data_IF_566111504090
#
_entry.id   IF_566111504090
#
_cell.length_a   1.000
_cell.length_b   1.000
_cell.length_c   1.000
_cell.angle_alpha   90.00
_cell.angle_beta   90.00
_cell.angle_gamma   90.00
#
_symmetry.space_group_name_H-M   'P 1'
#
loop_
_entity.id
_entity.type
_entity.pdbx_description
1 polymer ?
#
# COMPACT_ATOMS: atom_id res chain seq x y z
N UNK A 1 -4.26 7.30 -20.48
CA UNK A 1 -3.06 6.80 -21.16
C UNK A 1 -2.22 6.17 -19.49
N UNK A 2 -1.10 4.94 -19.81
CA UNK A 2 -0.73 4.69 -18.76
C UNK A 2 1.19 5.40 -19.06
N UNK A 3 1.41 5.94 -18.19
CA UNK A 3 3.18 6.46 -18.27
C UNK A 3 3.73 5.82 -17.79
N UNK A 4 5.45 5.45 -18.22
CA UNK A 4 6.20 5.26 -17.68
C UNK A 4 7.01 5.22 -16.51
N UNK A 5 6.91 4.50 -15.88
CA UNK A 5 7.38 4.77 -14.35
C UNK A 5 8.65 6.15 -14.47
N UNK A 6 9.86 6.00 -15.22
CA UNK A 6 10.84 6.30 -15.02
C UNK A 6 10.56 8.14 -15.31
N UNK A 7 9.48 8.19 -16.70
CA UNK A 7 8.82 9.29 -16.67
C UNK A 7 8.00 10.48 -15.64
N UNK A 8 7.46 9.57 -14.70
CA UNK A 8 6.52 10.21 -13.59
C UNK A 8 7.41 10.65 -12.55
N UNK A 9 8.96 9.80 -12.91
CA UNK A 9 9.87 10.74 -11.48
C UNK A 9 10.51 11.57 -11.97
N UNK A 10 10.56 11.61 -13.38
CA UNK A 10 11.61 12.83 -14.53
C UNK A 10 10.58 13.82 -13.90
N UNK A 11 9.50 14.02 -14.06
CA UNK A 11 8.26 14.64 -14.06
C UNK A 11 7.88 15.30 -12.76
N UNK A 12 8.21 14.31 -11.40
CA UNK A 12 8.11 14.86 -10.46
C UNK A 12 9.42 15.89 -9.57
N UNK A 13 10.40 15.13 -10.08
CA UNK A 13 11.14 16.01 -9.79
C UNK A 13 11.63 17.60 -10.25
N UNK A 14 11.47 17.49 -11.63
CA UNK A 14 11.12 18.69 -12.37
C UNK A 14 9.86 19.75 -11.99
N UNK A 15 8.95 19.42 -11.41
CA UNK A 15 7.67 19.96 -10.61
C UNK A 15 8.44 20.53 -9.06
N UNK A 16 9.18 19.96 -8.64
CA UNK A 16 9.25 20.41 -7.16
C UNK A 16 9.68 21.44 -7.75
N UNK A 17 8.87 22.65 -6.48
CA UNK A 17 9.13 24.05 -6.01
C UNK A 17 8.38 24.92 -7.30
N UNK A 18 7.77 24.28 -8.42
CA UNK A 18 7.10 25.09 -9.20
C UNK A 18 5.60 25.09 -8.98
N UNK A 19 5.34 26.08 -9.20
CA UNK A 19 3.37 26.97 -9.22
C UNK A 19 3.08 26.89 -10.08
N UNK A 20 3.94 26.99 -11.38
CA UNK A 20 3.16 27.11 -12.96
C UNK A 20 2.11 26.01 -13.21
N UNK A 21 1.30 26.48 -14.15
CA UNK A 21 0.35 25.85 -14.47
C UNK A 21 1.05 24.70 -15.70
N UNK A 22 0.89 23.66 -15.83
CA UNK A 22 1.27 22.70 -16.50
C UNK A 22 0.30 22.09 -17.00
N UNK A 23 0.94 22.67 -18.66
CA UNK A 23 0.12 22.03 -19.79
C UNK A 23 0.80 20.78 -19.90
N UNK A 24 -0.32 19.44 -20.28
CA UNK A 24 -0.51 18.41 -20.78
C UNK A 24 -1.17 18.34 -22.11
N UNK A 25 -0.37 17.61 -23.07
CA UNK A 25 -0.81 17.65 -24.55
C UNK A 25 -0.76 15.98 -24.93
N UNK A 26 -1.17 15.28 -25.19
CA UNK A 26 -1.44 14.29 -25.80
C UNK A 26 -1.59 13.81 -27.14
N UNK A 27 -0.45 13.33 -27.68
CA UNK A 27 -0.48 13.32 -29.22
C UNK A 27 0.01 11.94 -29.82
N UNK A 28 -0.86 10.77 -30.60
CA UNK A 28 -0.35 9.61 -31.05
C UNK A 28 -0.13 8.66 -29.65
N UNK A 29 1.16 7.84 -29.62
CA UNK A 29 2.12 7.21 -28.45
C UNK A 29 2.56 8.17 -27.58
N UNK A 30 2.61 9.74 -27.60
CA UNK A 30 3.30 10.37 -26.48
C UNK A 30 2.64 11.19 -25.83
N UNK A 31 3.42 11.54 -24.39
CA UNK A 31 2.85 12.83 -23.77
C UNK A 31 3.47 13.88 -23.45
N UNK A 32 3.31 15.37 -23.85
CA UNK A 32 4.15 16.39 -23.33
C UNK A 32 3.58 16.76 -22.19
N UNK A 33 4.32 17.25 -21.50
CA UNK A 33 4.36 18.37 -20.36
C UNK A 33 5.16 19.46 -20.54
N UNK A 34 4.09 20.80 -20.09
CA UNK A 34 4.71 21.62 -20.92
C UNK A 34 4.79 23.06 -19.77
N UNK A 35 5.95 23.22 -18.52
CA UNK A 35 5.86 24.56 -17.62
C UNK A 35 6.72 24.98 -17.26
N UNK A 36 7.00 26.38 -17.24
CA UNK A 36 7.39 27.43 -17.41
C UNK A 36 8.74 27.02 -18.57
N UNK A 37 10.03 27.34 -18.83
CA UNK A 37 10.64 26.90 -20.11
C UNK A 37 10.98 25.49 -20.19
N UNK A 38 10.40 24.85 -19.49
CA UNK A 38 10.73 23.77 -19.66
C UNK A 38 9.17 22.41 -20.56
N UNK A 39 10.35 21.76 -21.02
CA UNK A 39 9.64 20.89 -21.92
C UNK A 39 9.82 19.42 -21.70
N UNK A 40 8.91 18.06 -21.15
CA UNK A 40 9.22 17.04 -21.03
C UNK A 40 8.47 16.01 -21.73
N UNK A 41 8.72 15.46 -22.93
CA UNK A 41 8.01 14.58 -23.95
C UNK A 41 8.62 12.96 -23.34
N UNK A 42 7.60 12.34 -23.49
CA UNK A 42 7.10 10.77 -23.15
C UNK A 42 6.95 9.50 -23.91
N UNK A 43 7.00 8.87 -24.27
CA UNK A 43 6.50 7.71 -24.70
C UNK A 43 5.42 7.08 -23.75
N UNK A 44 3.94 6.80 -24.07
CA UNK A 44 3.01 6.41 -23.36
C UNK A 44 3.53 5.19 -23.54
N UNK A 45 2.96 3.83 -22.42
CA UNK A 45 2.81 2.52 -22.81
C UNK A 45 1.82 2.00 -23.18
N UNK A 46 1.57 1.45 -24.41
CA UNK A 46 0.40 0.88 -24.69
C UNK A 46 -0.38 -0.20 -24.15
N UNK A 47 -1.57 0.21 -23.74
CA UNK A 47 -2.14 -1.45 -22.72
C UNK A 47 -3.60 -0.46 -23.11
N UNK A 48 -4.83 -1.03 -22.39
CA UNK A 48 -5.48 -0.67 -21.35
C UNK A 48 -5.16 -0.37 -20.14
N UNK A 49 -5.70 0.67 -19.47
CA UNK A 49 -5.73 0.68 -17.76
C UNK A 49 -6.63 -0.11 -17.08
N UNK A 50 -6.18 -1.11 -16.11
CA UNK A 50 -7.34 -2.22 -15.63
C UNK A 50 -8.22 -1.42 -15.15
N UNK A 51 -9.18 -1.70 -14.97
CA UNK A 51 -10.86 -1.27 -13.86
C UNK A 51 -10.13 -1.19 -12.44
N UNK A 52 -9.68 -0.59 -12.13
CA UNK A 52 -9.37 -0.51 -10.48
C UNK A 52 -10.36 -1.00 -10.26
N UNK A 53 -12.33 -0.24 -10.15
CA UNK A 53 -12.85 -0.78 -9.47
C UNK A 53 -13.31 -2.23 -9.16
N UNK A 54 -12.87 -3.10 -9.96
CA UNK A 54 -13.19 -4.30 -9.94
C UNK A 54 -12.08 -5.06 -8.82
N UNK A 55 -11.24 -4.05 -8.29
CA UNK A 55 -10.01 -4.57 -7.56
C UNK A 55 -10.47 -4.16 -6.07
N UNK A 56 -11.84 -2.88 -5.65
CA UNK A 56 -11.74 -2.70 -4.34
C UNK A 56 -12.88 -3.34 -4.14
N UNK A 57 -12.81 -4.08 -2.53
CA UNK A 57 -12.95 -5.18 -2.40
C UNK A 57 -14.52 -4.08 -1.60
N UNK A 58 -15.47 -4.91 -1.90
CA UNK A 58 -17.42 -4.07 -1.21
C UNK A 58 -17.74 -5.28 -0.28
N UNK A 59 -16.86 -6.42 0.37
CA UNK A 59 -17.72 -7.18 1.24
C UNK A 59 -16.91 -7.53 2.55
N UNK A 60 -15.91 -6.37 2.41
CA UNK A 60 -15.16 -6.67 3.51
C UNK A 60 -15.54 -5.76 4.79
N UNK A 61 -16.34 -6.74 5.62
CA UNK A 61 -17.55 -6.41 6.75
C UNK A 61 -16.06 -6.67 8.01
N UNK A 62 -15.52 -7.14 7.92
CA UNK A 62 -14.69 -7.45 9.63
C UNK A 62 -13.27 -6.58 9.34
N UNK A 63 -13.39 -5.57 10.41
CA UNK A 63 -12.74 -4.38 10.57
C UNK A 63 -12.40 -3.94 12.00
N UNK A 64 -11.10 -3.39 11.98
CA UNK A 64 -10.11 -2.67 12.95
C UNK A 64 -10.00 -1.59 12.60
N UNK A 65 -9.83 -0.91 13.66
CA UNK A 65 -9.02 0.63 13.67
C UNK A 65 -7.98 0.62 14.28
N UNK A 66 -7.01 1.57 14.21
CA UNK A 66 -5.34 0.69 15.00
C UNK A 66 -4.31 2.50 14.70
N UNK A 67 -3.81 2.99 16.14
CA UNK A 67 -2.78 4.15 15.65
C UNK A 67 -1.91 3.78 14.54
N UNK A 68 -1.57 4.43 13.46
CA UNK A 68 -0.69 4.46 12.34
C UNK A 68 0.95 3.95 12.92
N UNK A 69 1.35 4.74 13.89
CA UNK A 69 2.38 4.90 14.45
C UNK A 69 2.70 3.79 15.39
N UNK A 70 2.09 3.36 16.09
CA UNK A 70 2.16 1.94 16.52
C UNK A 70 2.13 1.20 15.71
N UNK A 71 1.15 0.75 14.56
CA UNK A 71 1.41 -0.67 13.80
C UNK A 71 3.11 -0.63 13.39
N UNK A 72 3.03 0.94 12.34
CA UNK A 72 3.99 1.33 12.15
C UNK A 72 5.35 0.59 12.87
N UNK A 73 5.63 0.89 13.74
CA UNK A 73 6.91 0.92 14.39
C UNK A 73 6.98 -0.83 14.69
N UNK A 74 5.73 -1.83 14.91
CA UNK A 74 5.22 -3.10 15.15
C UNK A 74 5.86 -3.73 13.87
N UNK A 75 5.74 -3.28 12.54
CA UNK A 75 6.05 -3.71 11.58
C UNK A 75 7.53 -3.64 11.21
N UNK A 76 8.07 -2.68 11.30
CA UNK A 76 9.16 -2.34 11.24
C UNK A 76 10.27 -3.06 12.06
N UNK A 77 10.28 -3.58 13.20
CA UNK A 77 10.58 -4.59 13.78
C UNK A 77 10.28 -6.00 14.10
N UNK A 78 9.52 -6.35 13.53
CA UNK A 78 9.29 -7.83 13.17
C UNK A 78 10.01 -8.19 11.11
N UNK A 79 9.70 -6.89 10.81
CA UNK A 79 11.05 -6.65 9.41
C UNK A 79 12.31 -6.90 9.47
N UNK A 80 12.62 -6.83 10.54
CA UNK A 80 14.09 -7.58 10.53
C UNK A 80 14.26 -8.93 10.32
N UNK A 81 13.60 -9.82 10.55
CA UNK A 81 13.77 -10.95 9.96
C UNK A 81 13.50 -11.23 8.39
N UNK A 82 12.91 -10.07 7.88
CA UNK A 82 12.51 -10.43 6.88
C UNK A 82 13.68 -10.19 5.58
N UNK A 83 14.19 -11.24 4.78
CA UNK A 83 14.85 -11.36 4.15
C UNK A 83 15.03 -10.29 3.19
N UNK A 84 16.05 -9.63 2.69
CA UNK A 84 16.18 -8.28 1.94
C UNK A 84 16.19 -8.64 0.31
N UNK A 85 16.75 -9.86 0.23
CA UNK A 85 17.53 -10.35 -0.52
C UNK A 85 16.17 -11.14 -1.23
N UNK A 86 15.17 -11.69 -0.62
CA UNK A 86 14.10 -12.09 -0.92
C UNK A 86 13.11 -11.53 -1.92
N UNK A 87 12.89 -11.56 -3.35
CA UNK A 87 11.59 -10.67 -4.00
C UNK A 87 10.28 -10.71 -3.53
N UNK A 88 10.01 -11.60 -2.25
CA UNK A 88 8.61 -11.61 -1.71
C UNK A 88 8.95 -11.46 -0.05
N UNK A 89 8.41 -10.05 0.82
CA UNK A 89 8.27 -10.02 1.89
C UNK A 89 7.09 -9.95 2.67
N UNK A 90 6.90 -11.59 3.35
CA UNK A 90 5.60 -11.81 3.30
C UNK A 90 5.62 -11.61 5.29
N UNK A 91 4.59 -11.12 5.74
CA UNK A 91 4.21 -10.91 6.88
C UNK A 91 3.22 -11.53 7.44
N UNK A 92 3.11 -12.42 8.72
CA UNK A 92 1.66 -13.06 8.76
C UNK A 92 0.71 -11.94 10.59
N UNK A 93 -0.59 -11.86 9.61
CA UNK A 93 -1.36 -11.00 10.48
C UNK A 93 -2.25 -12.17 11.03
N UNK A 94 -2.28 -12.56 11.94
CA UNK A 94 -3.85 -13.04 13.04
C UNK A 94 -4.63 -11.61 13.65
N UNK A 95 -5.53 -11.88 12.81
CA UNK A 95 -6.41 -10.63 13.91
C UNK A 95 -7.34 -12.07 14.62
N UNK A 96 -7.67 -11.45 16.21
CA UNK A 96 -8.30 -12.35 16.79
C UNK A 96 -9.13 -11.48 18.23
N UNK A 97 -10.21 -11.42 18.59
CA UNK A 97 -10.65 -10.98 20.01
C UNK A 97 -9.81 -10.32 20.22
N UNK A 98 -9.76 -8.54 20.07
CA UNK A 98 -9.12 -7.41 20.88
C UNK A 98 -7.55 -7.43 20.83
N UNK A 99 -7.17 -8.37 19.99
CA UNK A 99 -5.67 -8.82 19.85
C UNK A 99 -5.55 -8.72 17.87
N UNK A 100 -4.12 -8.67 17.80
CA UNK A 100 -3.40 -8.77 16.43
C UNK A 100 -2.16 -9.15 16.67
N UNK A 101 -1.75 -10.31 16.06
CA UNK A 101 -0.70 -10.75 16.56
C UNK A 101 -0.20 -10.44 14.67
N UNK A 102 1.51 -9.94 14.66
CA UNK A 102 1.95 -10.03 13.20
C UNK A 102 3.60 -10.65 13.73
N UNK A 103 3.74 -11.78 12.91
CA UNK A 103 4.58 -12.90 12.83
C UNK A 103 5.43 -12.64 11.42
N UNK A 104 6.67 -12.76 11.35
CA UNK A 104 7.26 -12.32 10.33
C UNK A 104 8.85 -13.75 10.56
N UNK A 105 8.97 -14.81 9.69
CA UNK A 105 9.89 -16.17 9.65
C UNK A 105 10.98 -15.71 8.08
N UNK A 106 12.64 -16.08 8.90
CA UNK A 106 12.98 -16.35 7.51
C UNK A 106 13.36 -17.66 7.54
N UNK A 107 13.93 -18.05 6.17
CA UNK A 107 14.63 -19.62 6.05
C UNK A 107 15.22 -19.67 7.07
N UNK A 108 16.27 -19.51 7.72
CA UNK A 108 16.74 -20.06 8.82
C UNK A 108 15.78 -20.32 10.32
N UNK A 109 14.71 -20.28 9.71
CA UNK A 109 13.35 -20.67 11.14
C UNK A 109 13.70 -19.49 12.27
N UNK A 110 13.84 -18.78 12.32
CA UNK A 110 13.70 -17.40 12.86
C UNK A 110 12.66 -16.95 13.19
N UNK A 111 12.19 -16.83 14.49
CA UNK A 111 10.60 -15.82 14.07
C UNK A 111 10.53 -14.52 15.38
N UNK A 112 10.29 -13.60 14.46
CA UNK A 112 9.81 -12.31 15.55
C UNK A 112 8.50 -12.39 15.10
N UNK A 113 7.80 -11.73 16.54
CA UNK A 113 6.40 -11.45 16.89
C UNK A 113 6.29 -10.31 17.73
N UNK A 114 5.25 -9.66 17.50
CA UNK A 114 4.70 -8.88 18.23
C UNK A 114 3.40 -8.61 17.96
N UNK A 115 2.55 -8.12 19.34
CA UNK A 115 1.42 -8.64 19.72
C UNK A 115 0.96 -6.96 20.32
N UNK A 116 -0.34 -6.48 19.41
CA UNK A 116 -0.84 -5.34 19.83
C UNK A 116 -2.68 -5.24 19.83
N UNK A 117 -2.97 -4.53 20.47
CA UNK A 117 -4.25 -4.66 21.26
C UNK A 117 -5.02 -3.43 20.45
N UNK A 118 -5.77 -4.25 19.80
CA UNK A 118 -7.05 -3.59 18.89
C UNK A 118 -8.76 -3.57 19.43
N UNK A 119 -9.07 -3.34 18.64
CA UNK A 119 -10.54 -3.35 18.98
C UNK A 119 -11.74 -4.15 17.97
N UNK A 120 -11.47 -5.19 18.32
CA UNK A 120 -12.15 -6.15 17.20
C UNK A 120 -13.04 -7.51 17.85
N UNK A 121 -14.10 -7.37 17.58
CA UNK A 121 -15.26 -8.59 18.30
C UNK A 121 -15.84 -9.63 16.87
N UNK A 122 -15.05 -9.70 16.23
CA UNK A 122 -15.62 -10.78 14.53
C UNK A 122 -14.62 -12.29 14.71
N UNK A 123 -15.14 -12.67 13.95
CA UNK A 123 -14.29 -13.84 13.45
C UNK A 123 -12.85 -13.93 13.20
N UNK A 124 -12.02 -14.72 13.93
CA UNK A 124 -10.19 -14.76 13.50
C UNK A 124 -10.01 -14.24 11.95
N UNK A 125 -9.18 -13.89 11.76
CA UNK A 125 -8.79 -13.40 10.26
C UNK A 125 -7.02 -14.20 10.27
N UNK A 126 -6.97 -14.86 9.65
CA UNK A 126 -5.77 -15.71 9.57
C UNK A 126 -4.61 -14.89 8.07
N UNK A 127 -4.36 -14.12 7.90
CA UNK A 127 -3.18 -13.44 6.21
C UNK A 127 -2.07 -12.88 6.11
N UNK A 128 -1.75 -13.22 5.03
CA UNK A 128 -0.17 -13.22 4.91
C UNK A 128 0.00 -12.30 3.66
N UNK A 129 0.55 -11.05 4.17
CA UNK A 129 0.95 -9.77 3.46
C UNK A 129 2.27 -9.48 2.92
N UNK A 130 2.51 -8.69 2.32
CA UNK A 130 3.65 -8.18 1.97
C UNK A 130 3.88 -7.05 2.45
N UNK A 131 5.05 -7.32 3.74
CA UNK A 131 5.01 -5.97 4.42
C UNK A 131 5.79 -5.21 3.94
N UNK A 132 6.36 -4.92 2.57
CA UNK A 132 6.94 -3.21 2.22
C UNK A 132 5.74 -2.91 1.94
N UNK A 133 4.81 -2.97 1.04
CA UNK A 133 3.74 -2.65 0.88
C UNK A 133 2.68 -1.81 2.30
N UNK A 134 2.90 -2.73 3.27
CA UNK A 134 2.28 -2.07 4.77
C UNK A 134 3.34 -0.73 4.88
N UNK A 135 4.63 -0.86 5.14
CA UNK A 135 5.37 0.00 5.45
C UNK A 135 5.64 1.41 4.20
N UNK A 136 5.22 1.05 2.97
CA UNK A 136 5.61 2.14 2.15
C UNK A 136 3.93 2.87 2.35
N UNK A 137 2.61 2.29 2.76
CA UNK A 137 1.69 2.96 2.79
C UNK A 137 1.32 3.62 4.29
N UNK A 138 2.05 3.07 5.28
CA UNK A 138 2.31 3.50 6.74
C UNK A 138 2.83 4.87 6.79
N UNK A 139 4.09 4.60 5.78
CA UNK A 139 4.98 5.78 5.92
C UNK A 139 4.76 7.21 5.24
N UNK A 140 3.71 6.98 3.97
CA UNK A 140 3.00 8.17 2.85
C UNK A 140 1.63 8.73 3.59
N UNK A 141 1.03 7.83 4.59
CA UNK A 141 0.06 8.26 5.24
C UNK A 141 -0.13 9.37 6.05
N UNK A 142 -0.68 10.91 6.08
CA UNK A 142 -0.69 11.40 7.34
C UNK A 142 -2.05 11.41 7.99
N UNK A 143 -2.05 10.85 8.60
CA UNK A 143 -3.45 10.42 9.49
C UNK A 143 -3.42 9.89 11.01
N UNK A 144 -3.50 10.10 12.54
CA UNK A 144 -2.88 9.30 13.16
C UNK A 144 -3.44 7.75 13.54
N UNK A 145 -4.51 7.57 12.72
CA UNK A 145 -5.10 6.30 12.42
C UNK A 145 -5.35 5.33 11.19
N UNK A 146 -5.28 4.59 10.97
CA UNK A 146 -5.56 3.69 9.56
C UNK A 146 -6.77 2.48 10.43
N UNK A 147 -7.35 2.38 9.12
CA UNK A 147 -8.79 1.07 9.18
C UNK A 147 -8.33 0.38 8.39
N UNK A 148 -8.15 -1.31 9.08
CA UNK A 148 -7.93 -2.58 7.92
C UNK A 148 -9.13 -3.16 8.12
N UNK A 149 -9.63 -3.30 6.70
CA UNK A 149 -10.66 -3.86 6.15
C UNK A 149 -10.89 -5.76 5.85
N UNK A 150 -11.34 -6.37 6.21
CA UNK A 150 -11.17 -7.72 5.76
C UNK A 150 -12.04 -8.62 5.39
N UNK A 151 -12.61 -9.71 4.55
CA UNK A 151 -13.66 -10.41 4.14
C UNK A 151 -12.96 -11.91 4.81
N UNK A 152 -11.80 -12.50 4.37
CA UNK A 152 -11.45 -13.27 4.77
C UNK A 152 -9.92 -13.73 4.23
N UNK A 153 -9.42 -14.75 4.76
CA UNK A 153 -7.57 -14.96 4.37
C UNK A 153 -7.24 -14.96 2.77
N UNK A 154 -8.08 -14.57 1.83
CA UNK A 154 -7.83 -15.11 0.52
C UNK A 154 -7.86 -13.97 -0.61
N UNK A 155 -8.94 -13.18 0.24
CA UNK A 155 -9.31 -11.89 -0.26
C UNK A 155 -8.75 -10.52 -0.04
N UNK A 156 -9.28 -9.50 -1.46
CA UNK A 156 -7.81 -8.47 -0.97
C UNK A 156 -8.30 -7.78 0.32
N UNK A 157 -7.07 -7.13 1.12
CA UNK A 157 -7.44 -5.90 2.71
C UNK A 157 -7.61 -4.64 2.12
N UNK A 158 -8.51 -4.12 2.06
CA UNK A 158 -8.74 -2.60 2.16
C UNK A 158 -8.00 -2.39 3.59
N UNK A 159 -7.44 -0.92 2.85
CA UNK A 159 -7.23 -0.09 4.15
C UNK A 159 -7.68 1.55 3.68
N UNK A 160 -8.02 2.35 4.71
CA UNK A 160 -8.79 3.40 4.78
C UNK A 160 -8.33 4.53 5.86
N UNK A 161 -8.34 5.55 5.76
CA UNK A 161 -7.91 6.46 6.43
C UNK A 161 -9.75 7.17 6.66
N UNK A 162 -9.57 6.79 8.30
CA UNK A 162 -10.90 7.55 8.78
C UNK A 162 -11.05 8.75 8.72
N UNK A 163 -12.45 9.30 8.58
CA UNK A 163 -12.80 10.63 7.10
C UNK A 163 -12.12 11.35 6.20
N UNK A 164 -11.54 10.27 6.05
CA UNK A 164 -11.00 10.12 4.48
C UNK A 164 -11.68 9.41 3.55
N UNK A 165 -12.55 9.76 2.96
CA UNK A 165 -13.71 8.68 1.63
C UNK A 165 -13.15 8.19 0.69
N UNK A 166 -12.14 9.11 0.12
CA UNK A 166 -11.25 9.21 -1.31
C UNK A 166 -10.04 8.18 -1.41
N UNK A 167 -9.31 8.34 -0.22
CA UNK A 167 -8.37 7.58 0.23
C UNK A 167 -8.53 5.99 0.32
N UNK A 168 -8.57 5.01 -0.56
CA UNK A 168 -8.31 3.44 -0.43
C UNK A 168 -6.67 2.64 -1.12
N UNK A 169 -6.51 2.31 -0.33
CA UNK A 169 -5.15 1.18 -0.20
C UNK A 169 -5.66 -0.12 -0.25
N UNK A 170 -5.65 -1.22 -0.97
CA UNK A 170 -5.70 -2.45 -1.55
C UNK A 170 -4.48 -2.93 -1.49
N UNK A 171 -4.57 -4.57 -0.80
CA UNK A 171 -3.30 -5.37 -0.39
C UNK A 171 -4.24 -6.28 -0.88
N UNK A 172 -3.31 -7.09 -1.79
CA UNK A 172 -3.48 -8.53 -2.40
C UNK A 172 -2.77 -10.05 -1.16
N UNK A 173 -3.95 -10.55 -0.74
CA UNK A 173 -3.08 -11.55 0.40
C UNK A 173 -1.91 -12.71 -0.86
N UNK A 174 -0.88 -13.13 0.02
CA UNK A 174 0.33 -13.70 -0.28
C UNK A 174 -0.14 -15.21 0.01
N UNK A 175 0.36 -16.14 -0.34
CA UNK A 175 0.87 -17.41 0.04
C UNK A 175 1.82 -17.59 0.39
N UNK A 176 1.88 -18.05 1.45
CA UNK A 176 3.47 -18.51 2.10
C UNK A 176 3.75 -19.90 2.55
#
# INVERSE_FOLDING_TARGET
IILPRKAVFELSKLLNENEDPVNIEYFQNKVRFSFSEITLISKIIDGKFPDYNRVIPTKNTKLFEIERITFLQALQRVSILSNQAEKFRGVRLIVSKDNLCITCKNNEQEEAQEELEIKYDDESVDISLNITYLLDLLNNVDSATVQCAFENANNSVLITVPGNKEFKYIVMPMRI
#
